data_IF_834389454401
#
_entry.id   IF_834389454401
#
_cell.length_a   1.000
_cell.length_b   1.000
_cell.length_c   1.000
_cell.angle_alpha   90.00
_cell.angle_beta   90.00
_cell.angle_gamma   90.00
#
_symmetry.space_group_name_H-M   'P 1'
#
loop_
_entity.id
_entity.type
_entity.pdbx_description
1 polymer ?
#
# COMPACT_ATOMS: atom_id res chain seq x y z
N UNK A 1 -12.32 26.05 -42.50
CA UNK A 1 -10.79 25.58 -41.30
C UNK A 1 -10.78 24.77 -41.21
N UNK A 2 -10.47 23.02 -41.94
CA UNK A 2 -10.64 21.98 -41.76
C UNK A 2 -9.72 21.58 -40.62
N UNK A 3 -10.33 21.68 -39.72
CA UNK A 3 -9.85 20.41 -38.13
C UNK A 3 -9.15 19.16 -38.59
N UNK A 4 -8.04 19.22 -38.65
CA UNK A 4 -6.79 18.14 -38.69
C UNK A 4 -7.25 17.24 -37.67
N UNK A 5 -7.25 15.67 -37.88
CA UNK A 5 -7.42 14.57 -37.22
C UNK A 5 -6.53 14.41 -35.92
N UNK A 6 -7.36 13.68 -35.26
CA UNK A 6 -6.10 13.03 -33.93
C UNK A 6 -5.41 12.07 -34.31
N UNK A 7 -4.44 11.78 -34.64
CA UNK A 7 -3.58 10.78 -34.72
C UNK A 7 -2.00 11.60 -34.18
N UNK A 8 -2.29 11.02 -32.83
CA UNK A 8 -1.43 10.96 -31.99
C UNK A 8 -0.95 11.08 -30.40
N UNK A 9 -2.43 11.11 -30.09
CA UNK A 9 -3.21 11.04 -28.74
C UNK A 9 -3.59 10.01 -28.46
N UNK A 10 -2.15 8.66 -27.75
CA UNK A 10 -2.67 7.94 -27.30
C UNK A 10 -3.39 7.94 -26.05
N UNK A 11 -4.69 8.03 -25.56
CA UNK A 11 -5.40 8.28 -24.54
C UNK A 11 -4.29 7.93 -23.04
N UNK A 12 -3.46 7.35 -23.32
CA UNK A 12 -2.96 6.34 -22.24
C UNK A 12 -3.97 4.89 -21.77
N UNK A 13 -3.80 3.99 -22.01
CA UNK A 13 -4.59 2.76 -21.49
C UNK A 13 -4.69 3.18 -19.85
N UNK A 14 -5.30 3.90 -19.21
CA UNK A 14 -5.43 4.13 -17.87
C UNK A 14 -5.12 2.65 -17.43
N UNK A 15 -4.16 2.29 -17.21
CA UNK A 15 -3.63 0.84 -16.58
C UNK A 15 -4.80 0.65 -15.21
N UNK A 16 -5.83 -0.34 -15.18
CA UNK A 16 -6.82 -0.17 -14.15
C UNK A 16 -5.88 -1.38 -13.43
N UNK A 17 -5.40 -1.06 -12.34
CA UNK A 17 -4.78 -1.60 -11.10
C UNK A 17 -5.67 -2.68 -10.73
N UNK A 18 -5.46 -4.35 -10.84
CA UNK A 18 -6.11 -5.83 -10.26
C UNK A 18 -5.33 -5.83 -8.88
N UNK A 19 -4.88 -5.42 -8.01
CA UNK A 19 -4.38 -6.39 -6.99
C UNK A 19 -3.81 -8.30 -7.38
N UNK A 20 -2.80 -8.57 -6.96
CA UNK A 20 -2.45 -9.56 -7.53
C UNK A 20 -2.67 -10.61 -5.76
N UNK A 21 -2.03 -10.00 -5.22
CA UNK A 21 -1.81 -10.03 -3.41
C UNK A 21 -3.57 -10.73 -2.79
N UNK A 22 -3.75 -10.81 -1.64
CA UNK A 22 -4.55 -11.34 -1.13
C UNK A 22 -4.39 -11.00 0.61
N UNK A 23 -5.24 -10.38 1.00
CA UNK A 23 -5.65 -9.95 2.46
C UNK A 23 -5.49 -11.26 3.74
N UNK A 24 -4.43 -11.24 4.10
CA UNK A 24 -4.16 -12.57 5.57
C UNK A 24 -3.58 -11.63 6.79
N UNK A 25 -4.04 -12.49 7.60
CA UNK A 25 -3.36 -12.24 8.98
C UNK A 25 -1.92 -13.31 9.27
N UNK A 26 -1.29 -12.07 9.57
CA UNK A 26 0.69 -12.54 9.51
C UNK A 26 0.43 -12.12 11.61
N UNK A 27 1.24 -12.95 12.07
CA UNK A 27 1.50 -12.38 13.49
C UNK A 27 0.46 -11.18 14.22
N UNK A 28 -0.71 -11.98 14.18
CA UNK A 28 -2.06 -11.41 14.75
C UNK A 28 -2.63 -9.95 14.01
N UNK A 29 -2.04 -9.27 12.89
CA UNK A 29 -2.33 -8.54 11.55
C UNK A 29 -2.50 -8.18 11.29
N UNK A 30 -3.32 -8.11 10.56
CA UNK A 30 -4.01 -8.27 8.90
C UNK A 30 -3.27 -7.80 7.68
N UNK A 31 -2.70 -8.66 6.74
CA UNK A 31 -1.80 -7.81 6.11
C UNK A 31 -2.46 -8.62 4.70
N UNK A 32 -1.73 -7.12 3.55
CA UNK A 32 -1.59 -7.44 2.44
C UNK A 32 -0.36 -8.53 2.36
N UNK A 33 -0.76 -9.63 0.40
CA UNK A 33 0.54 -10.67 0.77
C UNK A 33 0.12 -10.72 -0.68
N UNK A 34 1.48 -10.62 -1.12
CA UNK A 34 1.57 -11.20 -2.34
C UNK A 34 2.67 -11.93 -2.53
N UNK A 35 2.81 -12.62 -4.18
CA UNK A 35 3.98 -13.25 -4.01
C UNK A 35 4.55 -14.63 -3.64
N UNK A 36 5.38 -15.08 -4.15
CA UNK A 36 5.39 -16.88 -3.37
C UNK A 36 7.13 -16.97 -3.70
N UNK A 37 7.43 -16.99 -2.60
CA UNK A 37 9.34 -17.02 -2.35
C UNK A 37 9.92 -17.16 -1.54
N UNK A 38 10.59 -17.61 -1.08
CA UNK A 38 11.72 -18.28 -0.14
C UNK A 38 11.89 -16.63 1.27
N UNK A 39 12.32 -15.89 0.50
CA UNK A 39 12.98 -14.34 1.41
C UNK A 39 11.62 -13.61 1.01
N UNK A 40 11.28 -13.09 2.42
CA UNK A 40 9.73 -11.60 2.35
C UNK A 40 10.89 -10.64 2.67
N UNK A 41 10.04 -9.51 1.78
CA UNK A 41 10.01 -8.12 2.00
C UNK A 41 8.82 -7.22 2.48
N UNK A 42 8.83 -6.68 3.24
CA UNK A 42 8.28 -6.06 4.78
C UNK A 42 7.87 -4.52 4.09
N UNK A 43 6.93 -3.99 3.74
CA UNK A 43 6.85 -2.77 3.67
C UNK A 43 5.90 -1.93 4.84
N UNK A 44 6.57 -1.01 5.49
CA UNK A 44 5.46 -0.16 6.33
C UNK A 44 5.32 0.75 5.44
N UNK A 45 3.88 1.25 5.76
CA UNK A 45 3.52 2.55 5.11
C UNK A 45 3.31 3.37 5.90
N UNK A 46 3.37 5.06 4.96
CA UNK A 46 3.28 6.19 5.37
C UNK A 46 1.66 5.81 6.00
N UNK A 47 0.92 7.25 6.47
CA UNK A 47 -0.41 7.47 6.80
C UNK A 47 -2.03 7.05 5.96
N UNK A 48 -1.56 6.77 4.58
CA UNK A 48 -2.01 5.89 3.80
C UNK A 48 -2.36 4.84 3.58
N UNK A 49 -1.50 4.00 4.49
CA UNK A 49 -1.94 2.39 5.07
C UNK A 49 -1.70 1.50 3.31
N UNK A 50 -2.04 -0.06 3.93
CA UNK A 50 -1.50 -0.61 3.13
C UNK A 50 -3.13 -1.18 2.04
N UNK A 51 -3.72 -0.38 2.01
CA UNK A 51 -5.14 -0.53 0.98
C UNK A 51 -4.71 0.95 0.04
N UNK A 52 -3.76 1.58 -0.14
CA UNK A 52 -3.45 2.53 -0.51
C UNK A 52 -3.22 1.35 -2.13
N UNK A 53 -3.39 1.86 -3.05
CA UNK A 53 -2.96 1.52 -4.84
C UNK A 53 -1.64 1.34 -4.99
N UNK A 54 -1.13 2.50 -4.44
CA UNK A 54 0.56 2.76 -5.27
C UNK A 54 1.18 1.75 -4.63
N UNK A 55 1.03 1.74 -3.08
CA UNK A 55 1.78 0.50 -1.96
C UNK A 55 1.52 -0.81 -2.93
N UNK A 56 0.22 -1.36 -2.93
CA UNK A 56 -0.03 -2.58 -3.40
C UNK A 56 0.68 -2.61 -5.07
N UNK A 57 0.52 -2.18 -5.81
CA UNK A 57 1.28 -2.01 -6.80
C UNK A 57 2.64 -1.88 -6.84
N UNK A 58 3.14 -1.24 -6.21
CA UNK A 58 4.64 -1.22 -5.85
C UNK A 58 5.04 -2.63 -5.27
N UNK A 59 4.21 -3.44 -4.31
CA UNK A 59 4.14 -4.93 -3.49
C UNK A 59 4.33 -6.24 -4.79
N UNK A 60 3.21 -5.60 -5.55
CA UNK A 60 3.15 -6.72 -6.43
C UNK A 60 4.30 -6.71 -7.50
N UNK A 61 4.93 -5.59 -7.98
CA UNK A 61 6.17 -5.52 -8.98
C UNK A 61 7.30 -5.94 -7.84
N UNK A 62 7.44 -5.89 -6.74
CA UNK A 62 8.34 -6.22 -6.33
C UNK A 62 8.72 -8.25 -6.34
N UNK A 63 7.49 -8.35 -5.32
CA UNK A 63 7.01 -9.87 -5.50
C UNK A 63 7.56 -11.05 -6.50
N UNK A 64 7.14 -9.97 -8.25
CA UNK A 64 7.23 -10.80 -9.04
C UNK A 64 8.81 -10.21 -9.58
N UNK A 65 9.06 -9.05 -9.67
CA UNK A 65 10.80 -8.77 -10.49
C UNK A 65 11.98 -9.73 -9.13
N UNK A 66 11.34 -9.76 -8.07
CA UNK A 66 12.94 -10.16 -6.82
C UNK A 66 12.32 -11.41 -6.82
N UNK A 67 11.20 -12.44 -7.16
CA UNK A 67 11.20 -13.78 -6.85
C UNK A 67 10.64 -13.89 -5.52
N UNK A 68 10.29 -12.94 -4.02
CA UNK A 68 9.31 -12.80 -3.01
C UNK A 68 8.63 -12.75 -2.61
N UNK A 69 8.38 -13.30 -1.51
CA UNK A 69 7.08 -12.18 -0.87
C UNK A 69 6.65 -11.25 -0.41
N UNK A 70 5.86 -10.68 -0.59
CA UNK A 70 5.81 -8.93 -0.25
C UNK A 70 4.43 -8.67 0.72
N UNK A 71 4.59 -8.97 2.26
CA UNK A 71 4.32 -7.87 3.07
C UNK A 71 4.00 -6.71 3.36
N UNK A 72 2.67 -6.10 3.38
CA UNK A 72 2.10 -4.64 4.11
C UNK A 72 1.38 -4.73 4.97
N UNK A 73 1.93 -4.92 6.10
CA UNK A 73 1.11 -4.77 7.59
C UNK A 73 -0.04 -3.63 7.55
N UNK A 74 -1.48 -3.99 7.52
CA UNK A 74 -1.98 -2.97 8.37
C UNK A 74 -2.04 -2.61 10.06
N UNK A 75 -0.88 -1.74 10.38
CA UNK A 75 -0.89 -1.32 12.00
C UNK A 75 -1.38 0.19 11.87
N UNK A 76 -2.64 0.45 11.28
CA UNK A 76 -3.84 1.02 11.41
C UNK A 76 -4.76 0.19 11.88
N UNK A 77 -5.27 -0.78 11.80
CA UNK A 77 -6.47 -1.17 12.32
C UNK A 77 -7.77 -0.77 11.02
N UNK A 78 -7.10 -0.58 9.67
CA UNK A 78 -8.31 -0.13 8.87
C UNK A 78 -8.72 1.82 9.28
N UNK A 79 -7.40 2.48 9.81
CA UNK A 79 -7.73 3.89 10.07
C UNK A 79 -6.59 4.64 9.60
N UNK A 80 -6.57 4.28 7.84
CA UNK A 80 -5.69 4.59 7.41
C UNK A 80 -5.67 6.17 6.86
N UNK A 81 -5.26 7.50 6.72
CA UNK A 81 -5.95 8.37 5.84
C UNK A 81 -6.28 8.13 4.43
N UNK A 82 -7.36 8.97 4.05
CA UNK A 82 -7.94 9.03 2.37
C UNK A 82 -6.86 10.38 1.59
N UNK A 83 -5.87 9.52 0.81
CA UNK A 83 -5.15 10.85 0.04
C UNK A 83 -5.88 11.81 -0.38
N UNK A 84 -6.93 11.83 -0.94
CA UNK A 84 -8.02 12.56 -1.74
C UNK A 84 -8.70 13.30 -0.44
N UNK A 85 -8.83 13.55 0.64
CA UNK A 85 -9.71 14.34 1.66
C UNK A 85 -9.05 15.62 1.45
N UNK A 86 -9.92 16.62 0.86
CA UNK A 86 -9.23 17.82 0.85
C UNK A 86 -9.44 18.45 2.23
N UNK A 87 -9.50 18.23 3.24
CA UNK A 87 -9.20 18.41 4.77
C UNK A 87 -8.19 18.02 5.47
N UNK A 88 -7.38 17.22 4.55
CA UNK A 88 -6.43 16.16 4.86
C UNK A 88 -5.13 16.59 5.61
N UNK A 89 -5.22 17.72 5.38
CA UNK A 89 -4.12 18.61 6.79
C UNK A 89 -4.95 18.91 8.12
N UNK A 90 -5.82 19.28 8.15
CA UNK A 90 -6.70 19.15 9.20
C UNK A 90 -6.77 18.26 10.21
N UNK A 91 -6.97 16.98 9.34
CA UNK A 91 -7.17 15.77 10.01
C UNK A 91 -6.04 15.40 11.02
N UNK A 92 -5.01 15.39 9.98
CA UNK A 92 -3.56 15.01 10.29
C UNK A 92 -3.05 14.83 12.02
N UNK A 93 -3.32 15.62 12.37
CA UNK A 93 -2.31 16.42 13.63
C UNK A 93 -3.18 14.92 14.95
N UNK A 94 -4.85 15.29 14.53
CA UNK A 94 -5.96 14.30 15.67
C UNK A 94 -5.42 12.97 14.89
N UNK A 95 -5.06 12.26 13.84
CA UNK A 95 -5.09 10.58 13.46
C UNK A 95 -3.12 10.94 14.08
N UNK A 96 -2.47 11.63 14.42
CA UNK A 96 -1.27 11.42 14.79
C UNK A 96 -1.56 11.21 15.89
N UNK A 97 -1.84 11.83 16.79
CA UNK A 97 -2.10 11.15 18.34
C UNK A 97 -2.56 9.87 18.81
N UNK A 98 -3.56 9.79 17.74
CA UNK A 98 -4.25 8.11 18.00
C UNK A 98 -3.37 7.28 17.13
N UNK A 99 -2.39 7.14 16.39
CA UNK A 99 -1.27 6.41 15.68
C UNK A 99 0.26 6.77 16.34
N UNK A 100 0.13 6.73 17.25
CA UNK A 100 1.63 7.08 18.34
C UNK A 100 2.92 6.41 17.15
N UNK A 101 4.11 6.47 16.82
CA UNK A 101 4.92 5.57 16.35
C UNK A 101 5.41 4.79 17.11
N UNK A 102 5.41 4.48 18.41
CA UNK A 102 5.57 3.44 19.29
C UNK A 102 4.75 2.26 19.20
N UNK A 103 3.10 2.64 18.64
CA UNK A 103 2.53 1.44 18.07
C UNK A 103 3.34 1.36 16.81
N UNK A 104 3.48 1.45 15.86
CA UNK A 104 3.74 0.85 14.93
C UNK A 104 5.02 0.22 14.96
N UNK A 105 6.06 0.47 16.11
CA UNK A 105 7.64 -0.12 16.38
C UNK A 105 6.76 -1.40 16.89
N UNK A 106 5.98 -1.11 17.50
CA UNK A 106 5.53 -2.69 18.32
C UNK A 106 4.94 -3.60 17.57
N UNK A 107 4.76 -3.16 16.33
CA UNK A 107 3.84 -4.35 15.19
C UNK A 107 4.85 -4.69 14.48
N UNK A 108 5.94 -3.89 13.76
CA UNK A 108 7.56 -4.03 13.18
C UNK A 108 7.93 -5.21 14.08
N UNK A 109 8.07 -5.48 15.04
CA UNK A 109 8.82 -5.92 16.23
C UNK A 109 8.26 -7.55 16.12
N UNK A 110 6.82 -7.90 15.79
CA UNK A 110 6.27 -9.40 15.53
C UNK A 110 6.90 -9.50 14.29
N UNK A 111 6.61 -9.15 13.22
CA UNK A 111 7.19 -9.52 12.07
C UNK A 111 8.70 -9.67 12.08
N UNK A 112 9.45 -8.86 12.78
CA UNK A 112 10.57 -9.69 12.58
C UNK A 112 11.36 -10.36 13.43
N UNK A 113 10.27 -10.90 15.27
CA UNK A 113 10.40 -12.36 15.39
C UNK A 113 9.96 -13.25 15.03
N UNK A 114 9.20 -13.49 13.69
CA UNK A 114 8.85 -14.72 12.84
C UNK A 114 9.27 -15.75 12.57
#
# INVERSE_FOLDING_TARGET
RKMSSPCCVDPGVKQIYQAQGYEKEIAGVNSYVTGEGKSAIIIFTDVFGNSFVNVRKLADTFAQSCQVTVLIPDYFNQDSMDPDDPNLWDLLPNWLKKHPPTYACSIGEKFIST
#
